data_IF_426511881577
#
_entry.id   IF_426511881577
#
_cell.length_a   1.000
_cell.length_b   1.000
_cell.length_c   1.000
_cell.angle_alpha   90.00
_cell.angle_beta   90.00
_cell.angle_gamma   90.00
#
_symmetry.space_group_name_H-M   'P 1'
#
loop_
_entity.id
_entity.type
_entity.pdbx_description
1 polymer ?
#
# COMPACT_ATOMS: atom_id res chain seq x y z
N UNK A 1 -28.76 -2.67 8.35
CA UNK A 1 -28.91 -1.17 7.69
C UNK A 1 -29.85 -1.63 6.39
N UNK A 2 -31.01 -0.95 5.61
CA UNK A 2 -31.69 -1.03 4.62
C UNK A 2 -31.74 -0.50 3.83
N UNK A 3 -30.09 0.80 4.02
CA UNK A 3 -29.80 1.48 2.67
C UNK A 3 -28.37 1.09 2.24
N UNK A 4 -27.91 0.60 1.04
CA UNK A 4 -27.23 -0.08 0.53
C UNK A 4 -25.97 0.84 0.12
N UNK A 5 -26.79 2.43 0.06
CA UNK A 5 -25.65 3.28 0.05
C UNK A 5 -24.79 3.99 0.94
N UNK A 6 -25.89 4.16 1.93
CA UNK A 6 -25.04 4.15 3.13
C UNK A 6 -23.93 3.18 3.71
N UNK A 7 -24.71 1.89 3.94
CA UNK A 7 -23.49 1.16 4.01
C UNK A 7 -22.13 0.84 3.25
N UNK A 8 -22.29 0.80 1.86
CA UNK A 8 -21.12 1.47 0.91
C UNK A 8 -20.09 2.49 1.41
N UNK A 9 -20.57 3.85 1.34
CA UNK A 9 -20.09 5.14 2.04
C UNK A 9 -19.34 4.98 3.30
N UNK A 10 -20.06 3.90 4.58
CA UNK A 10 -19.49 3.69 6.15
C UNK A 10 -18.49 2.24 5.75
N UNK A 11 -18.57 1.67 4.75
CA UNK A 11 -17.15 0.69 4.50
C UNK A 11 -15.63 1.04 4.40
N UNK A 12 -16.45 2.05 2.67
CA UNK A 12 -15.60 3.22 2.50
C UNK A 12 -14.77 3.75 3.07
N UNK A 13 -15.23 4.71 4.10
CA UNK A 13 -14.67 5.39 5.15
C UNK A 13 -13.60 4.31 6.41
N UNK A 14 -14.45 3.52 6.29
CA UNK A 14 -13.58 2.54 7.20
C UNK A 14 -12.22 1.92 6.73
N UNK A 15 -12.50 1.54 5.42
CA UNK A 15 -11.45 0.81 4.69
C UNK A 15 -10.27 1.71 4.40
N UNK A 16 -10.75 2.98 4.20
CA UNK A 16 -9.92 3.99 3.93
C UNK A 16 -8.64 4.57 5.39
N UNK A 17 -9.18 4.53 6.55
CA UNK A 17 -8.74 4.32 7.46
C UNK A 17 -7.81 3.33 8.34
N UNK A 18 -8.48 2.28 7.43
CA UNK A 18 -7.54 1.19 8.16
C UNK A 18 -6.45 0.95 6.90
N UNK A 19 -6.32 1.48 5.44
CA UNK A 19 -5.37 1.45 4.65
C UNK A 19 -4.02 2.41 5.59
N UNK A 20 -5.00 3.83 5.91
CA UNK A 20 -3.98 4.93 6.13
C UNK A 20 -3.32 4.41 7.59
N UNK A 21 -3.97 3.66 8.42
CA UNK A 21 -2.96 3.11 10.00
C UNK A 21 -2.24 2.29 9.27
N UNK A 22 -2.60 1.51 8.36
CA UNK A 22 -1.48 0.21 8.18
C UNK A 22 0.02 0.81 7.39
N UNK A 23 -0.46 2.21 6.79
CA UNK A 23 1.06 2.67 5.94
C UNK A 23 1.20 4.13 6.85
N UNK A 24 0.76 3.84 7.89
CA UNK A 24 1.47 5.08 8.65
C UNK A 24 1.96 4.71 10.07
N UNK A 25 2.22 3.05 9.87
CA UNK A 25 3.02 2.54 11.54
C UNK A 25 1.57 1.91 12.44
N UNK A 26 0.29 1.97 12.35
CA UNK A 26 -0.79 1.60 13.13
C UNK A 26 -1.39 2.24 14.13
N UNK A 27 -2.15 2.20 14.96
CA UNK A 27 -3.33 3.00 15.60
C UNK A 27 -4.67 2.41 16.03
N UNK A 28 -5.65 3.14 16.16
CA UNK A 28 -6.88 2.46 16.64
C UNK A 28 -8.14 3.40 15.66
N UNK A 29 -8.69 3.08 14.87
CA UNK A 29 -9.60 3.43 14.50
C UNK A 29 -10.90 3.40 15.43
N UNK A 30 -11.54 4.39 16.01
CA UNK A 30 -12.97 4.19 16.71
C UNK A 30 -13.92 5.05 15.94
N UNK A 31 -15.13 3.98 15.99
CA UNK A 31 -16.40 4.29 15.16
C UNK A 31 -17.47 4.37 16.19
N UNK A 32 -18.55 5.05 16.03
CA UNK A 32 -19.65 4.92 16.80
C UNK A 32 -20.62 4.23 16.43
N UNK A 33 -21.28 3.82 17.19
CA UNK A 33 -22.40 2.42 17.09
C UNK A 33 -23.75 3.07 16.81
N UNK A 34 -24.27 3.29 15.29
CA UNK A 34 -26.25 3.51 15.42
C UNK A 34 -26.65 2.91 16.16
N UNK A 35 -26.52 1.67 15.71
CA UNK A 35 -27.03 0.71 16.40
C UNK A 35 -27.47 0.36 17.76
N UNK A 36 -28.30 0.97 18.67
CA UNK A 36 -28.90 0.73 19.75
C UNK A 36 -28.64 -0.72 20.68
N UNK A 37 -28.87 -1.63 19.50
CA UNK A 37 -28.88 -2.99 20.27
C UNK A 37 -27.79 -4.01 19.17
N UNK A 38 -26.68 -3.42 19.26
CA UNK A 38 -25.82 -3.94 18.39
C UNK A 38 -24.95 -4.38 19.90
N UNK A 39 -24.61 -5.77 19.57
CA UNK A 39 -23.73 -6.55 20.26
C UNK A 39 -22.45 -7.26 19.00
N UNK A 40 -21.41 -7.03 19.17
CA UNK A 40 -19.98 -8.03 18.74
C UNK A 40 -19.50 -8.79 18.77
N UNK A 41 -20.16 -9.82 19.69
CA UNK A 41 -20.46 -11.03 20.26
C UNK A 41 -21.55 -11.66 19.50
N UNK A 42 -22.77 -11.04 19.19
CA UNK A 42 -23.38 -11.75 18.25
C UNK A 42 -23.53 -11.51 16.84
N UNK A 43 -23.76 -10.06 16.77
CA UNK A 43 -23.96 -9.29 15.19
C UNK A 43 -22.12 -9.26 14.12
N UNK A 44 -21.11 -9.24 14.86
CA UNK A 44 -19.74 -9.49 13.88
C UNK A 44 -19.34 -8.22 13.74
N UNK A 45 -18.56 -8.10 12.43
CA UNK A 45 -18.18 -6.88 12.42
C UNK A 45 -19.61 -6.49 11.00
N UNK A 46 -20.03 -7.32 10.23
CA UNK A 46 -20.72 -7.20 9.04
C UNK A 46 -19.84 -8.04 7.74
N UNK A 47 -20.52 -8.62 6.82
CA UNK A 47 -20.07 -9.60 5.95
C UNK A 47 -19.08 -8.58 4.89
N UNK A 48 -19.77 -7.24 4.70
CA UNK A 48 -18.65 -5.89 3.76
C UNK A 48 -17.72 -5.53 4.26
N UNK A 49 -17.34 -5.51 5.89
CA UNK A 49 -16.31 -5.32 6.47
C UNK A 49 -15.43 -6.47 6.40
N UNK A 50 -15.92 -7.23 6.49
CA UNK A 50 -15.04 -8.80 6.73
C UNK A 50 -14.92 -9.22 4.95
N UNK A 51 -15.33 -9.12 3.96
CA UNK A 51 -14.91 -8.82 2.61
C UNK A 51 -13.85 -7.93 2.35
N UNK A 52 -13.97 -6.88 2.70
CA UNK A 52 -13.43 -5.58 2.71
C UNK A 52 -11.57 -5.85 3.21
N UNK A 53 -11.89 -6.41 4.04
CA UNK A 53 -10.97 -6.87 4.88
C UNK A 53 -9.80 -7.68 4.36
N UNK A 54 -10.83 -8.90 3.92
CA UNK A 54 -10.01 -9.86 3.71
C UNK A 54 -9.36 -9.86 2.23
N UNK A 55 -9.56 -8.97 1.45
CA UNK A 55 -9.57 -8.40 0.05
C UNK A 55 -7.96 -7.56 0.12
N UNK A 56 -8.06 -6.95 1.08
CA UNK A 56 -6.63 -5.84 1.57
C UNK A 56 -5.56 -6.81 1.95
N UNK A 57 -6.29 -7.55 2.85
CA UNK A 57 -4.77 -8.24 3.66
C UNK A 57 -4.98 -9.60 4.06
N UNK A 58 -3.51 -10.28 3.65
CA UNK A 58 -3.38 -11.42 3.24
C UNK A 58 -3.85 -12.35 4.85
N UNK A 59 -3.81 -11.87 5.81
CA UNK A 59 -4.19 -12.39 6.79
C UNK A 59 -4.98 -10.97 8.03
N UNK A 60 -6.24 -10.64 7.82
CA UNK A 60 -6.88 -9.70 8.88
C UNK A 60 -6.64 -10.43 10.62
N UNK A 61 -6.51 -11.15 11.04
CA UNK A 61 -6.05 -10.99 12.26
C UNK A 61 -4.75 -11.00 12.91
N UNK A 62 -3.77 -11.19 11.75
CA UNK A 62 -2.42 -10.59 12.02
C UNK A 62 -2.38 -8.94 12.26
N UNK A 63 -2.80 -8.06 11.48
CA UNK A 63 -3.41 -7.24 11.18
C UNK A 63 -4.24 -6.23 12.54
N UNK A 64 -5.56 -6.94 12.31
CA UNK A 64 -6.59 -6.27 12.86
C UNK A 64 -6.54 -6.81 14.00
N UNK A 65 -7.34 -6.07 15.11
CA UNK A 65 -7.78 -6.54 16.41
C UNK A 65 -9.18 -5.74 16.60
N UNK A 66 -10.26 -6.45 16.92
CA UNK A 66 -11.32 -6.09 17.47
C UNK A 66 -12.16 -5.56 18.31
N UNK A 67 -12.69 -4.69 18.83
CA UNK A 67 -13.10 -4.39 20.23
C UNK A 67 -14.37 -3.41 20.35
N UNK A 68 -15.38 -3.96 21.42
CA UNK A 68 -16.61 -3.22 21.51
C UNK A 68 -16.26 -2.21 22.75
N UNK A 69 -16.36 -1.25 23.00
CA UNK A 69 -16.45 -0.74 24.33
C UNK A 69 -17.65 0.78 24.26
N UNK A 70 -18.60 0.13 24.98
CA UNK A 70 -19.77 1.23 25.08
C UNK A 70 -20.34 0.92 23.88
N UNK A 71 -20.80 2.54 23.75
CA UNK A 71 -21.68 2.61 22.19
C UNK A 71 -20.63 3.14 20.94
N UNK A 72 -18.81 2.38 21.33
CA UNK A 72 -17.94 2.47 20.40
C UNK A 72 -17.58 0.77 19.88
N UNK A 73 -17.30 0.83 18.74
CA UNK A 73 -16.32 -0.30 18.01
C UNK A 73 -15.41 0.48 17.53
N UNK A 74 -14.32 -0.10 18.49
CA UNK A 74 -12.45 0.03 17.92
C UNK A 74 -11.83 -0.98 16.75
N UNK A 75 -11.48 -0.78 16.12
CA UNK A 75 -10.23 -1.24 15.12
C UNK A 75 -9.25 -1.23 15.73
N UNK A 76 -7.85 -1.83 16.32
CA UNK A 76 -6.87 -1.98 16.43
C UNK A 76 -5.92 -2.23 15.08
N UNK A 77 -5.33 -1.52 14.79
CA UNK A 77 -4.49 -1.99 13.03
C UNK A 77 -3.11 -1.86 13.84
N UNK A 78 -2.48 -2.82 13.14
CA UNK A 78 -0.98 -2.94 13.48
C UNK A 78 -0.51 -2.55 12.49
N UNK A 79 1.07 -1.73 12.66
CA UNK A 79 1.70 -1.10 10.97
C UNK A 79 1.67 -3.00 10.29
N UNK A 80 1.55 -2.07 9.02
CA UNK A 80 2.24 -2.81 7.77
C UNK A 80 3.79 -3.21 8.08
N UNK A 81 4.11 -4.59 7.65
CA UNK A 81 4.97 -5.45 7.64
C UNK A 81 5.28 -6.11 7.05
N UNK A 82 5.60 -6.13 5.66
CA UNK A 82 5.09 -6.87 4.19
C UNK A 82 5.71 -7.99 4.96
N UNK A 83 5.06 -9.19 4.84
CA UNK A 83 5.65 -10.37 4.27
C UNK A 83 5.45 -10.71 2.68
N UNK A 84 5.03 -9.89 2.07
CA UNK A 84 5.41 -10.04 0.32
C UNK A 84 6.60 -9.23 -0.18
N UNK A 85 7.54 -9.99 -0.31
CA UNK A 85 8.42 -9.68 -1.20
C UNK A 85 8.28 -8.33 -1.96
N UNK A 86 8.67 -7.11 -1.53
CA UNK A 86 8.84 -5.97 -2.32
C UNK A 86 7.95 -4.84 -2.15
N UNK A 87 6.36 -5.33 -1.47
CA UNK A 87 5.53 -4.96 -1.07
C UNK A 87 5.20 -3.82 0.06
N UNK A 88 5.85 -2.87 -0.01
CA UNK A 88 6.05 -1.78 1.05
C UNK A 88 4.56 -1.49 1.56
N UNK A 89 3.57 -0.81 1.01
CA UNK A 89 2.61 -0.10 1.26
C UNK A 89 0.90 -0.92 0.91
N UNK A 90 0.24 -0.69 1.73
CA UNK A 90 -0.94 -1.08 1.34
C UNK A 90 -2.05 -0.53 0.64
N UNK A 91 -2.77 -0.88 -0.24
CA UNK A 91 -3.15 -0.11 -1.60
C UNK A 91 -4.90 -0.89 -1.60
N UNK A 92 -6.10 -0.14 -1.55
CA UNK A 92 -7.17 -0.72 -1.90
C UNK A 92 -7.61 -0.68 -3.08
N UNK A 93 -7.25 -0.36 -4.36
CA UNK A 93 -6.83 0.27 -5.67
C UNK A 93 -5.90 0.94 -6.05
N UNK A 94 -5.23 0.02 -6.54
CA UNK A 94 -4.20 0.62 -7.59
C UNK A 94 -4.68 1.78 -8.85
N UNK A 95 -5.59 1.77 -9.20
CA UNK A 95 -6.43 1.81 -10.36
C UNK A 95 -5.59 2.24 -11.60
N UNK A 96 -4.67 1.35 -11.81
CA UNK A 96 -3.38 0.67 -12.90
C UNK A 96 -4.77 -0.38 -13.65
N UNK A 97 -5.30 -0.14 -14.71
CA UNK A 97 -5.76 -1.51 -15.72
C UNK A 97 -4.87 -1.86 -16.83
N UNK A 98 -4.83 -2.88 -17.12
CA UNK A 98 -4.43 -3.82 -18.19
C UNK A 98 -5.89 -4.16 -19.09
N UNK A 99 -5.77 -4.82 -20.48
CA UNK A 99 -6.46 -5.48 -20.98
C UNK A 99 -5.79 -7.44 -20.29
N UNK A 100 -6.85 -8.01 -19.72
CA UNK A 100 -6.33 -9.61 -20.01
C UNK A 100 -7.98 -10.15 -21.18
N UNK A 101 -7.37 -10.29 -22.07
CA UNK A 101 -7.84 -10.84 -22.89
C UNK A 101 -9.09 -10.12 -23.44
N UNK A 102 -10.86 -10.18 -23.16
CA UNK A 102 -11.40 -9.79 -23.35
C UNK A 102 -12.00 -8.83 -22.36
N UNK A 103 -11.20 -8.60 -21.02
CA UNK A 103 -12.06 -7.91 -20.45
C UNK A 103 -10.51 -6.77 -19.78
N UNK A 104 -11.50 -5.66 -19.18
CA UNK A 104 -10.53 -4.58 -18.79
C UNK A 104 -10.51 -4.65 -17.18
N UNK A 105 -9.26 -5.43 -15.77
CA UNK A 105 -8.90 -5.89 -15.18
C UNK A 105 -8.38 -4.47 -14.43
N UNK A 106 -8.25 -4.23 -12.99
CA UNK A 106 -7.85 -3.52 -12.30
C UNK A 106 -6.39 -4.20 -12.15
N UNK A 107 -4.87 -3.81 -12.02
CA UNK A 107 -3.75 -5.09 -11.47
C UNK A 107 -4.55 -4.85 -9.63
N UNK A 108 -4.31 -6.09 -9.28
CA UNK A 108 -3.93 -5.79 -7.81
C UNK A 108 -2.44 -5.53 -7.34
N UNK A 109 -2.33 -5.10 -6.30
CA UNK A 109 -1.26 -5.03 -5.98
C UNK A 109 0.09 -5.24 -6.02
N UNK A 110 0.04 -6.67 -6.24
CA UNK A 110 1.37 -7.57 -6.64
C UNK A 110 2.00 -7.06 -8.10
N UNK A 111 0.67 -7.55 -8.96
CA UNK A 111 0.60 -7.41 -10.56
C UNK A 111 1.14 -5.78 -11.03
N UNK A 112 0.50 -4.60 -9.89
CA UNK A 112 0.94 -3.88 -10.22
C UNK A 112 2.27 -2.95 -10.38
N UNK A 113 2.82 -3.87 -8.95
CA UNK A 113 4.14 -3.70 -8.65
C UNK A 113 5.30 -4.55 -9.53
N UNK A 114 4.85 -5.46 -9.93
CA UNK A 114 5.10 -6.10 -11.22
C UNK A 114 5.44 -5.26 -12.52
N UNK A 115 4.09 -4.70 -13.02
CA UNK A 115 4.02 -3.46 -14.00
C UNK A 115 4.71 -3.04 -13.81
N UNK A 116 5.19 -1.83 -12.58
CA UNK A 116 5.84 -0.60 -12.82
C UNK A 116 7.15 -1.14 -12.72
N UNK A 117 8.10 -2.07 -11.74
CA UNK A 117 9.27 -2.52 -12.17
C UNK A 117 9.66 -3.10 -13.53
N UNK A 118 8.91 -3.23 -14.04
CA UNK A 118 9.07 -3.77 -15.31
C UNK A 118 9.04 -2.54 -16.84
N UNK A 119 7.81 -1.89 -16.51
CA UNK A 119 8.41 -0.47 -17.02
C UNK A 119 9.42 0.41 -17.07
N UNK A 120 10.01 0.33 -15.40
CA UNK A 120 10.96 1.07 -14.91
C UNK A 120 12.49 0.71 -15.71
N UNK A 121 12.55 -0.77 -15.45
CA UNK A 121 13.99 -1.46 -16.10
C UNK A 121 13.90 -1.50 -17.75
N UNK A 122 12.59 -1.74 -18.31
CA UNK A 122 12.65 -1.73 -20.05
C UNK A 122 12.47 -0.46 -20.38
N UNK A 123 12.22 0.85 -19.77
CA UNK A 123 12.40 1.83 -20.38
C UNK A 123 11.35 2.24 -21.87
N UNK A 124 12.25 3.06 -22.64
CA UNK A 124 11.66 3.26 -23.91
C UNK A 124 11.62 2.46 -24.75
N UNK A 125 12.14 1.28 -24.61
CA UNK A 125 12.21 -0.13 -25.50
C UNK A 125 10.44 -0.91 -25.13
N UNK A 126 9.64 -0.22 -25.89
CA UNK A 126 8.75 -1.00 -26.82
C UNK A 126 9.39 -1.50 -27.71
N UNK A 127 9.25 -2.86 -26.66
CA UNK A 127 9.38 -4.23 -27.08
C UNK A 127 8.58 -4.17 -28.49
N UNK A 128 9.21 -4.27 -29.93
CA UNK A 128 8.50 -4.67 -31.13
C UNK A 128 7.41 -5.68 -30.50
N UNK A 129 5.97 -5.73 -31.01
CA UNK A 129 4.94 -6.93 -30.75
C UNK A 129 6.07 -8.06 -31.45
N UNK A 130 6.23 -8.95 -30.30
CA UNK A 130 6.39 -10.55 -30.93
C UNK A 130 6.36 -10.39 -32.23
N UNK A 131 7.20 -10.12 -33.21
CA UNK A 131 6.97 -10.63 -34.65
C UNK A 131 6.68 -11.97 -34.83
N UNK A 132 5.53 -12.44 -34.81
CA UNK A 132 5.56 -13.60 -34.73
C UNK A 132 6.24 -13.93 -36.17
N UNK A 133 7.15 -15.48 -36.25
CA UNK A 133 8.03 -15.70 -37.22
C UNK A 133 7.19 -15.64 -38.20
N UNK A 134 7.52 -15.58 -39.18
CA UNK A 134 7.22 -15.03 -40.74
C UNK A 134 6.80 -17.08 -40.97
N UNK A 135 5.05 -16.92 -40.37
CA UNK A 135 4.46 -18.26 -40.89
C UNK A 135 4.13 -18.20 -42.07
N UNK A 136 4.07 -18.98 -42.74
CA UNK A 136 3.18 -19.22 -44.10
C UNK A 136 1.73 -19.22 -43.89
N UNK A 137 1.34 -18.40 -44.87
CA UNK A 137 -0.16 -18.43 -44.43
C UNK A 137 -0.76 -19.70 -44.83
N UNK A 138 -1.15 -20.04 -43.55
CA UNK A 138 -2.27 -21.48 -43.17
C UNK A 138 -3.65 -20.56 -43.37
N UNK A 139 -4.58 -21.28 -44.74
CA UNK A 139 -5.38 -20.46 -45.15
C UNK A 139 -6.44 -21.66 -44.01
N UNK A 140 -7.41 -20.33 -42.90
CA UNK A 140 -8.24 -20.83 -42.12
C UNK A 140 -7.67 -20.27 -40.54
N UNK A 141 -6.45 -19.98 -40.06
CA UNK A 141 -6.41 -19.58 -39.14
C UNK A 141 -6.73 -18.16 -38.49
N UNK A 142 -7.06 -18.12 -37.50
CA UNK A 142 -7.84 -16.91 -37.42
C UNK A 142 -6.78 -15.95 -35.96
N UNK A 143 -6.02 -15.32 -36.07
CA UNK A 143 -5.28 -14.74 -34.76
C UNK A 143 -5.45 -13.57 -34.49
N UNK A 144 -5.60 -12.94 -33.06
CA UNK A 144 -5.82 -11.60 -32.60
C UNK A 144 -5.40 -10.39 -33.47
N UNK A 145 -3.95 -10.32 -34.23
CA UNK A 145 -3.69 -9.32 -34.97
C UNK A 145 -4.81 -9.13 -36.09
N UNK A 146 -5.60 -10.27 -36.50
CA UNK A 146 -6.65 -10.54 -37.89
C UNK A 146 -7.51 -9.67 -37.45
N UNK A 147 -7.99 -9.66 -35.83
CA UNK A 147 -8.95 -9.23 -35.11
C UNK A 147 -8.42 -7.36 -35.17
N UNK A 148 -7.38 -7.13 -34.61
CA UNK A 148 -6.77 -5.83 -34.14
C UNK A 148 -7.35 -5.27 -36.14
N UNK A 149 -6.78 -5.63 -37.41
CA UNK A 149 -6.98 -5.23 -38.72
C UNK A 149 -8.46 -4.95 -38.64
N UNK A 150 -9.19 -6.25 -38.57
CA UNK A 150 -10.72 -5.53 -38.98
C UNK A 150 -11.03 -4.85 -38.13
N UNK A 151 -10.68 -4.19 -36.81
CA UNK A 151 -11.17 -3.16 -35.84
C UNK A 151 -10.44 -1.79 -36.41
N UNK A 152 -9.66 -1.78 -36.97
CA UNK A 152 -8.40 -0.69 -37.87
C UNK A 152 -9.60 -0.26 -38.80
N UNK A 153 -10.17 -1.39 -40.00
CA UNK A 153 -10.84 -1.70 -41.07
C UNK A 153 -12.25 -0.74 -40.87
N UNK A 154 -12.82 -1.36 -39.58
CA UNK A 154 -14.33 -0.81 -38.80
C UNK A 154 -14.06 0.73 -38.41
N UNK A 155 -12.64 0.89 -37.71
CA UNK A 155 -12.93 2.57 -37.01
C UNK A 155 -12.64 3.51 -38.63
N UNK A 156 -11.94 3.21 -39.22
CA UNK A 156 -12.10 3.83 -40.83
C UNK A 156 -13.03 3.99 -41.60
N UNK A 157 -13.91 3.25 -41.50
CA UNK A 157 -15.48 3.39 -42.24
C UNK A 157 -16.29 4.72 -41.76
N UNK A 158 -16.89 5.00 -43.02
CA UNK A 158 -17.53 6.53 -42.44
C UNK A 158 -19.38 6.41 -42.29
N UNK A 159 -19.69 5.05 -42.79
CA UNK A 159 -21.18 4.84 -42.62
C UNK A 159 -21.44 3.80 -42.14
N UNK A 160 -22.51 3.12 -41.28
CA UNK A 160 -22.36 1.89 -40.86
C UNK A 160 -23.84 1.58 -41.06
N UNK A 161 -24.91 0.33 -40.94
CA UNK A 161 -25.77 -0.13 -41.03
C UNK A 161 -26.13 -0.61 -39.98
N UNK A 162 -27.54 -0.10 -39.53
CA UNK A 162 -28.24 -0.56 -38.16
C UNK A 162 -28.24 -2.09 -38.36
N UNK A 163 -28.02 -2.75 -37.00
CA UNK A 163 -28.02 -4.06 -36.59
C UNK A 163 -27.38 -5.03 -38.09
N UNK A 164 -26.26 -4.01 -38.63
CA UNK A 164 -24.92 -5.19 -38.94
C UNK A 164 -23.81 -5.72 -37.90
N UNK A 165 -23.66 -7.15 -38.53
CA UNK A 165 -23.17 -7.49 -37.52
C UNK A 165 -21.68 -7.70 -37.62
N UNK A 166 -21.00 -7.72 -36.52
CA UNK A 166 -19.71 -7.57 -37.21
C UNK A 166 -18.93 -8.49 -37.40
N UNK A 167 -17.98 -8.69 -38.34
CA UNK A 167 -16.99 -9.79 -38.31
C UNK A 167 -15.74 -10.29 -37.51
N UNK A 168 -15.91 -9.54 -36.65
CA UNK A 168 -14.81 -9.83 -35.36
C UNK A 168 -15.28 -9.73 -34.06
N UNK A 169 -14.62 -9.80 -32.74
CA UNK A 169 -15.32 -9.62 -31.26
C UNK A 169 -14.34 -8.97 -30.71
N UNK A 170 -14.46 -8.64 -29.31
CA UNK A 170 -13.88 -8.30 -27.98
C UNK A 170 -12.89 -9.06 -28.25
N UNK A 171 -11.47 -8.89 -27.91
CA UNK A 171 -9.81 -9.02 -27.67
C UNK A 171 -9.07 -8.10 -26.75
N UNK A 172 -8.30 -8.51 -26.38
CA UNK A 172 -7.08 -7.85 -25.92
C UNK A 172 -7.04 -6.47 -26.58
N UNK A 173 -7.05 -5.80 -28.07
CA UNK A 173 -7.34 -4.74 -28.59
C UNK A 173 -8.81 -4.19 -28.79
N UNK A 174 -9.24 -5.49 -28.66
CA UNK A 174 -11.32 -4.59 -28.84
C UNK A 174 -11.76 -5.15 -27.87
N UNK A 175 -12.64 -3.84 -27.63
CA UNK A 175 -14.05 -3.70 -26.38
C UNK A 175 -15.09 -2.91 -26.71
N UNK A 176 -16.05 -3.37 -26.78
CA UNK A 176 -17.48 -3.21 -27.12
C UNK A 176 -18.71 -2.88 -26.03
N UNK A 177 -19.17 -1.58 -26.32
CA UNK A 177 -20.12 -1.10 -25.42
C UNK A 177 -21.34 -0.67 -25.91
N UNK A 178 -23.17 -1.48 -25.38
CA UNK A 178 -23.99 -1.03 -25.49
C UNK A 178 -24.52 0.25 -24.44
N UNK A 179 -25.10 1.07 -24.59
CA UNK A 179 -25.70 1.61 -23.37
C UNK A 179 -26.93 1.58 -24.13
N UNK A 180 -28.08 1.32 -22.90
CA UNK A 180 -29.67 0.96 -23.27
C UNK A 180 -29.88 2.04 -22.84
N UNK A 181 -29.82 2.99 -21.94
CA UNK A 181 -30.14 4.62 -21.29
C UNK A 181 -29.61 5.67 -21.99
N UNK A 182 -30.59 7.23 -21.50
CA UNK A 182 -30.49 7.86 -22.37
C UNK A 182 -29.14 9.32 -21.31
N UNK A 183 -28.53 8.08 -20.34
CA UNK A 183 -27.71 8.55 -18.98
C UNK A 183 -26.50 7.62 -19.92
N UNK A 184 -26.44 7.57 -21.32
CA UNK A 184 -24.92 7.08 -21.61
C UNK A 184 -23.58 8.03 -21.55
N UNK A 185 -24.17 9.46 -21.49
CA UNK A 185 -23.28 10.56 -21.50
C UNK A 185 -22.08 10.31 -19.52
N UNK A 186 -23.29 10.33 -18.70
CA UNK A 186 -22.48 9.69 -18.30
C UNK A 186 -22.09 8.37 -17.51
N UNK A 187 -22.42 7.50 -18.16
CA UNK A 187 -21.51 6.15 -18.20
C UNK A 187 -20.16 6.16 -18.82
N UNK A 188 -19.95 7.01 -19.78
CA UNK A 188 -18.82 7.16 -20.85
C UNK A 188 -17.69 7.62 -19.93
N UNK A 189 -18.59 9.57 -19.26
CA UNK A 189 -17.42 9.66 -17.93
C UNK A 189 -17.06 8.37 -17.36
N UNK A 190 -17.50 7.34 -16.45
CA UNK A 190 -17.41 6.60 -15.67
C UNK A 190 -16.35 5.50 -15.70
N UNK A 191 -16.59 4.99 -17.11
CA UNK A 191 -15.40 3.82 -17.67
C UNK A 191 -14.60 4.14 -18.99
N UNK A 192 -14.60 5.27 -19.40
CA UNK A 192 -13.23 6.15 -19.95
C UNK A 192 -12.20 5.94 -19.38
N UNK A 193 -12.21 6.59 -18.13
CA UNK A 193 -10.72 6.57 -17.59
C UNK A 193 -10.24 4.83 -17.38
N UNK A 194 -11.03 3.78 -17.46
CA UNK A 194 -10.56 2.64 -16.70
C UNK A 194 -10.10 2.05 -18.18
N UNK A 195 -11.09 2.00 -19.53
CA UNK A 195 -10.61 1.63 -20.64
C UNK A 195 -9.27 2.52 -21.38
N UNK A 196 -8.97 3.85 -21.19
CA UNK A 196 -8.06 4.14 -21.69
C UNK A 196 -6.40 3.98 -20.98
N UNK A 197 -6.73 3.73 -19.58
CA UNK A 197 -5.67 2.93 -18.96
C UNK A 197 -5.30 1.88 -18.97
N UNK A 198 -6.40 1.04 -19.29
CA UNK A 198 -6.33 -0.63 -19.76
C UNK A 198 -5.49 -0.84 -21.05
N UNK A 199 -6.18 -0.22 -22.34
CA UNK A 199 -5.46 0.02 -23.53
C UNK A 199 -4.34 0.76 -23.43
N UNK A 200 -3.56 1.52 -23.10
CA UNK A 200 -2.74 2.19 -22.83
C UNK A 200 -1.33 2.02 -22.23
N UNK A 201 -1.85 0.59 -20.85
CA UNK A 201 -0.83 0.68 -20.23
C UNK A 201 -0.90 -1.20 -20.58
N UNK A 202 -1.21 -2.14 -21.65
CA UNK A 202 -0.95 -2.57 -22.65
C UNK A 202 -0.76 -2.66 -24.09
N UNK A 203 -0.99 -2.80 -25.26
CA UNK A 203 -0.32 -2.55 -26.27
C UNK A 203 -1.44 -1.26 -27.28
N UNK A 204 -2.28 -0.77 -26.61
CA UNK A 204 -3.38 0.04 -27.34
C UNK A 204 -4.28 -0.94 -27.64
N UNK A 205 -5.21 -0.14 -28.49
CA UNK A 205 -6.51 -0.82 -29.10
C UNK A 205 -7.91 -0.07 -29.26
N UNK A 206 -9.02 -0.53 -29.08
CA UNK A 206 -10.20 0.20 -29.68
C UNK A 206 -11.10 -0.13 -29.01
N UNK A 207 -11.93 1.11 -28.70
CA UNK A 207 -13.30 0.88 -28.06
C UNK A 207 -14.24 1.07 -28.56
N UNK A 208 -15.33 0.18 -28.95
CA UNK A 208 -16.21 0.62 -29.89
C UNK A 208 -17.44 1.42 -28.77
N UNK A 209 -18.50 1.98 -28.87
CA UNK A 209 -19.90 2.05 -27.85
C UNK A 209 -20.65 2.16 -28.75
N UNK A 210 -21.78 1.92 -28.82
CA UNK A 210 -22.80 1.68 -29.76
C UNK A 210 -22.97 -0.48 -30.59
N UNK A 211 -22.09 -1.01 -29.75
CA UNK A 211 -22.15 -2.19 -29.99
C UNK A 211 -22.65 -3.19 -29.17
N UNK A 212 -24.04 -3.74 -29.62
CA UNK A 212 -24.00 -4.70 -28.51
C UNK A 212 -23.29 -6.34 -28.07
N UNK A 213 -24.06 -7.02 -27.56
CA UNK A 213 -23.20 -7.92 -27.01
C UNK A 213 -23.12 -9.27 -28.34
N UNK A 214 -24.41 -9.04 -28.90
CA UNK A 214 -24.73 -9.72 -30.14
C UNK A 214 -23.85 -9.40 -31.09
N UNK A 215 -22.84 -8.50 -31.39
CA UNK A 215 -21.98 -7.87 -32.13
C UNK A 215 -22.65 -7.17 -33.23
N UNK A 216 -23.65 -6.43 -32.68
CA UNK A 216 -24.38 -5.56 -34.04
C UNK A 216 -24.50 -4.15 -33.28
N UNK A 217 -24.57 -3.76 -34.18
CA UNK A 217 -24.12 -1.65 -34.68
C UNK A 217 -26.17 -1.54 -34.34
N UNK A 218 -26.14 -1.32 -33.02
CA UNK A 218 -26.90 -0.42 -32.56
C UNK A 218 -26.79 1.37 -32.64
N UNK A 219 -25.91 1.76 -32.37
CA UNK A 219 -25.28 2.79 -32.90
C UNK A 219 -26.04 4.04 -30.73
N UNK A 220 -25.52 4.81 -30.62
CA UNK A 220 -25.75 5.88 -29.97
C UNK A 220 -26.79 7.09 -30.27
N UNK A 221 -27.79 6.87 -29.88
CA UNK A 221 -29.17 8.31 -30.12
C UNK A 221 -28.28 9.39 -29.55
N UNK A 222 -28.16 10.73 -30.46
CA UNK A 222 -27.47 11.86 -30.50
C UNK A 222 -27.57 12.76 -31.62
N UNK A 223 -28.02 13.96 -31.12
CA UNK A 223 -28.14 15.12 -32.18
C UNK A 223 -26.72 15.79 -32.85
N UNK A 224 -26.35 16.29 -34.04
CA UNK A 224 -25.20 16.55 -33.92
C UNK A 224 -24.73 17.85 -33.29
N UNK A 225 -25.29 18.62 -32.20
CA UNK A 225 -24.62 19.53 -31.29
C UNK A 225 -24.05 18.61 -30.01
N UNK A 226 -24.67 17.27 -29.78
CA UNK A 226 -24.39 16.76 -28.92
C UNK A 226 -22.85 15.93 -29.47
N UNK A 227 -22.38 15.74 -30.19
CA UNK A 227 -21.20 15.16 -30.87
C UNK A 227 -19.75 16.08 -29.89
N UNK A 228 -19.89 17.19 -30.39
CA UNK A 228 -18.82 18.54 -29.95
C UNK A 228 -18.99 18.21 -28.68
N UNK A 229 -20.28 18.23 -27.64
CA UNK A 229 -19.90 18.19 -26.12
C UNK A 229 -19.45 16.90 -25.56
N UNK A 230 -19.26 15.90 -26.95
CA UNK A 230 -18.48 14.45 -26.47
C UNK A 230 -17.15 14.49 -26.34
N UNK A 231 -17.10 14.97 -28.02
CA UNK A 231 -15.38 15.33 -28.10
C UNK A 231 -14.98 16.04 -26.91
N UNK A 232 -15.12 17.21 -26.55
CA UNK A 232 -15.29 17.97 -24.98
C UNK A 232 -15.25 16.71 -24.33
N UNK A 233 -15.96 16.27 -23.53
CA UNK A 233 -15.64 15.55 -23.02
C UNK A 233 -14.50 14.26 -22.91
N UNK A 234 -14.74 13.20 -24.05
CA UNK A 234 -13.61 12.94 -24.01
C UNK A 234 -12.00 13.39 -24.13
N UNK A 235 -11.62 14.57 -24.67
CA UNK A 235 -10.54 15.18 -24.61
C UNK A 235 -10.26 15.84 -22.76
N UNK A 236 -11.62 16.28 -22.29
CA UNK A 236 -10.75 16.47 -20.95
C UNK A 236 -10.66 15.25 -20.25
N UNK A 237 -11.27 14.08 -20.13
CA UNK A 237 -11.76 13.17 -19.34
C UNK A 237 -10.17 12.25 -19.59
N UNK A 238 -9.68 12.35 -20.78
CA UNK A 238 -8.64 11.54 -21.29
C UNK A 238 -7.17 12.45 -20.57
N UNK A 239 -7.13 13.87 -20.50
CA UNK A 239 -6.29 14.82 -20.07
C UNK A 239 -6.31 14.70 -19.07
N UNK A 240 -7.05 14.94 -17.93
CA UNK A 240 -7.32 14.19 -16.08
C UNK A 240 -6.89 13.27 -16.03
N UNK A 241 -6.50 11.76 -16.63
CA UNK A 241 -5.68 11.03 -15.81
C UNK A 241 -4.64 10.80 -15.60
N UNK A 242 -4.39 10.42 -14.55
CA UNK A 242 -2.79 10.58 -13.70
C UNK A 242 -1.94 9.85 -14.69
N UNK A 243 -0.67 10.23 -15.20
CA UNK A 243 0.22 9.86 -15.80
C UNK A 243 1.64 9.43 -15.24
N UNK A 244 2.26 8.38 -15.30
CA UNK A 244 3.62 8.68 -14.76
C UNK A 244 4.97 8.45 -15.46
N UNK A 245 6.15 8.94 -15.59
CA UNK A 245 7.17 8.72 -16.99
C UNK A 245 8.39 8.05 -16.17
N UNK A 246 8.75 7.14 -16.42
CA UNK A 246 10.14 6.77 -16.06
C UNK A 246 11.19 7.07 -17.15
N UNK A 247 10.96 7.28 -18.15
CA UNK A 247 11.61 7.87 -19.42
C UNK A 247 11.76 9.32 -19.30
N UNK A 248 11.55 9.60 -18.17
CA UNK A 248 11.80 11.14 -18.43
C UNK A 248 11.07 12.23 -19.43
N UNK A 249 10.44 11.89 -20.01
CA UNK A 249 9.77 12.70 -21.44
C UNK A 249 8.23 12.90 -21.01
N UNK A 250 7.87 14.36 -20.83
CA UNK A 250 6.40 14.18 -20.52
C UNK A 250 5.41 14.24 -22.10
N UNK A 251 5.55 13.16 -22.57
CA UNK A 251 4.27 12.52 -23.45
C UNK A 251 3.18 12.45 -23.00
N UNK A 252 1.65 13.23 -23.68
CA UNK A 252 0.65 13.13 -23.95
C UNK A 252 -0.06 11.51 -23.97
N UNK A 253 -0.98 11.22 -23.68
CA UNK A 253 -1.84 9.78 -24.15
C UNK A 253 -2.55 10.00 -25.63
N UNK A 254 -1.78 9.16 -26.48
CA UNK A 254 -2.33 9.34 -27.51
C UNK A 254 -3.77 8.45 -28.30
N UNK A 255 -4.20 9.54 -28.47
CA UNK A 255 -5.41 8.55 -28.96
C UNK A 255 -6.58 9.36 -30.09
N UNK A 256 -6.88 8.54 -30.64
CA UNK A 256 -8.11 9.03 -32.10
C UNK A 256 -9.60 8.59 -31.50
N UNK A 257 -10.15 9.67 -32.10
CA UNK A 257 -11.58 9.19 -31.79
C UNK A 257 -12.37 9.89 -32.98
N UNK A 258 -13.98 9.50 -33.70
CA UNK A 258 -14.88 9.14 -34.54
C UNK A 258 -16.26 9.13 -34.03
N UNK A 259 -16.99 10.07 -34.76
CA UNK A 259 -18.54 9.38 -34.49
C UNK A 259 -19.05 8.92 -35.79
N UNK A 260 -19.15 7.44 -35.99
CA UNK A 260 -19.48 6.41 -37.23
C UNK A 260 -20.86 6.69 -37.26
N UNK A 261 -21.69 7.49 -38.38
CA UNK A 261 -23.04 7.70 -38.63
C UNK A 261 -23.50 6.30 -39.00
N UNK A 262 -24.86 5.74 -37.94
CA UNK A 262 -25.50 4.59 -38.35
C UNK A 262 -26.61 4.76 -39.37
N UNK A 263 -26.89 3.80 -40.36
CA UNK A 263 -28.21 4.40 -40.56
C UNK A 263 -28.92 3.11 -40.76
N UNK A 264 -30.51 3.08 -40.91
CA UNK A 264 -31.28 2.30 -41.08
C UNK A 264 -32.13 2.45 -42.23
N UNK A 265 -32.25 2.00 -43.19
CA UNK A 265 -32.71 2.50 -44.59
C UNK A 265 -32.90 3.76 -44.96
N UNK A 266 -31.46 3.92 -45.01
CA UNK A 266 -30.68 5.30 -45.41
C UNK A 266 -31.22 6.62 -44.66
N UNK A 267 -32.19 6.57 -43.87
CA UNK A 267 -31.81 7.59 -42.44
C UNK A 267 -31.18 7.33 -41.40
N UNK A 268 -30.27 8.10 -40.81
CA UNK A 268 -29.37 8.22 -39.92
C UNK A 268 -30.03 8.29 -38.40
N UNK A 269 -29.40 7.27 -37.91
CA UNK A 269 -30.35 6.94 -36.55
C UNK A 269 -29.72 6.83 -35.24
N UNK A 270 -28.71 7.05 -35.41
CA UNK A 270 -27.28 6.98 -34.72
C UNK A 270 -26.13 7.21 -34.77
N UNK A 271 -25.67 7.19 -33.78
CA UNK A 271 -23.46 7.13 -33.82
C UNK A 271 -22.94 5.95 -33.33
N UNK A 272 -21.79 5.45 -33.60
CA UNK A 272 -20.87 4.43 -33.00
C UNK A 272 -19.94 5.97 -32.55
N UNK A 273 -19.57 5.90 -31.28
CA UNK A 273 -18.48 6.62 -30.85
C UNK A 273 -17.14 5.39 -30.76
N UNK A 274 -16.46 5.56 -31.50
CA UNK A 274 -14.65 4.84 -32.12
C UNK A 274 -14.22 5.36 -31.07
N UNK A 275 -13.39 4.57 -30.52
CA UNK A 275 -11.72 5.52 -29.66
C UNK A 275 -10.93 4.67 -30.14
N UNK A 276 -9.38 5.20 -30.59
CA UNK A 276 -8.45 3.88 -31.01
C UNK A 276 -7.35 4.86 -29.89
N UNK A 277 -6.54 4.16 -29.00
CA UNK A 277 -6.37 4.42 -27.79
C UNK A 277 -4.40 3.65 -28.46
N UNK A 278 -3.62 4.46 -28.21
CA UNK A 278 -2.30 3.65 -28.44
C UNK A 278 -1.65 3.96 -27.07
N UNK A 279 -0.67 2.39 -27.57
CA UNK A 279 0.15 2.02 -25.95
C UNK A 279 0.88 3.16 -25.61
N UNK A 280 1.20 3.55 -24.30
CA UNK A 280 1.94 4.63 -23.68
C UNK A 280 3.28 4.02 -23.05
N UNK A 281 4.27 4.78 -23.07
CA UNK A 281 5.38 3.84 -22.69
C UNK A 281 5.82 3.89 -21.25
N UNK A 282 4.92 4.17 -20.17
CA UNK A 282 4.88 4.01 -18.96
C UNK A 282 3.76 3.88 -18.45
N UNK A 283 3.16 4.70 -17.64
CA UNK A 283 2.02 4.30 -16.47
C UNK A 283 0.84 5.13 -16.62
N UNK A 284 -0.19 4.84 -16.94
CA UNK A 284 -1.41 5.45 -17.14
C UNK A 284 -2.38 5.18 -16.20
N UNK A 285 -3.11 5.72 -15.20
CA UNK A 285 -3.74 5.59 -14.53
C UNK A 285 -5.41 5.89 -15.00
N UNK A 286 -6.76 4.95 -14.16
CA UNK A 286 -7.67 5.56 -14.08
C UNK A 286 -8.03 6.67 -13.32
N UNK A 287 -7.45 6.75 -12.37
CA UNK A 287 -7.52 8.29 -11.13
C UNK A 287 -6.45 7.98 -10.33
N UNK A 288 -5.82 8.67 -9.44
CA UNK A 288 -5.09 8.52 -8.39
C UNK A 288 -5.26 7.18 -7.18
N UNK A 289 -4.19 6.61 -7.30
CA UNK A 289 -4.25 4.84 -6.19
C UNK A 289 -5.30 5.43 -5.30
N UNK A 290 -6.22 4.14 -5.00
CA UNK A 290 -6.87 4.34 -4.17
C UNK A 290 -6.06 3.84 -2.29
N UNK A 291 -4.67 4.73 -1.94
CA UNK A 291 -3.85 4.24 -1.02
C UNK A 291 -3.96 5.57 -0.14
N UNK A 292 -3.64 5.46 0.64
CA UNK A 292 -3.51 6.49 1.93
C UNK A 292 -2.62 6.05 3.58
N UNK A 293 -2.56 7.34 3.89
CA UNK A 293 -1.56 7.79 4.89
C UNK A 293 -2.10 8.79 5.85
N UNK A 294 -1.38 8.85 7.07
CA UNK A 294 -1.42 10.03 8.08
C UNK A 294 -0.52 10.65 7.77
N UNK A 295 -0.80 12.18 7.56
CA UNK A 295 0.11 12.90 7.60
C UNK A 295 -0.44 14.72 8.05
N UNK A 296 0.12 14.96 9.31
CA UNK A 296 -0.01 16.13 10.09
C UNK A 296 -1.71 15.58 10.23
N UNK A 297 -1.78 15.12 10.87
CA UNK A 297 -2.55 14.48 11.65
C UNK A 297 -4.03 14.58 10.91
N UNK A 298 -4.16 14.57 9.61
CA UNK A 298 -4.80 14.08 8.39
C UNK A 298 -4.50 12.62 7.93
N UNK A 299 -5.89 11.73 7.27
CA UNK A 299 -5.81 10.98 6.86
C UNK A 299 -6.04 11.44 5.21
N UNK A 300 -5.06 11.06 4.40
CA UNK A 300 -4.50 12.09 3.13
C UNK A 300 -4.32 10.69 1.76
N UNK A 301 -4.95 10.75 1.14
CA UNK A 301 -4.62 10.09 -0.34
C UNK A 301 -3.41 10.23 -0.79
N UNK A 302 -2.45 9.15 -0.98
CA UNK A 302 -1.78 9.14 -1.66
C UNK A 302 -1.68 9.78 -3.43
N UNK A 303 -0.73 10.76 -4.20
CA UNK A 303 -0.75 10.94 -5.57
C UNK A 303 0.04 9.71 -6.14
N UNK A 304 -0.38 9.61 -6.85
CA UNK A 304 0.73 8.88 -8.25
C UNK A 304 2.39 8.68 -8.09
N UNK A 305 2.77 9.94 -7.87
CA UNK A 305 4.35 9.81 -7.11
C UNK A 305 4.58 9.53 -6.02
N UNK A 306 4.06 9.96 -5.22
CA UNK A 306 4.18 9.31 -3.75
C UNK A 306 4.09 7.54 -3.69
N UNK A 307 2.95 7.33 -4.24
CA UNK A 307 2.81 5.70 -4.49
C UNK A 307 3.56 5.07 -5.27
N UNK A 308 4.09 5.62 -6.27
CA UNK A 308 5.33 5.33 -6.88
C UNK A 308 6.53 4.84 -6.54
N UNK A 309 6.99 5.81 -5.45
CA UNK A 309 8.04 5.84 -4.54
C UNK A 309 8.17 4.86 -3.94
N UNK A 310 6.85 5.13 -2.53
CA UNK A 310 7.31 3.58 -2.06
C UNK A 310 6.99 2.56 -2.88
N UNK A 311 6.15 2.02 -3.58
CA UNK A 311 6.39 1.29 -4.12
C UNK A 311 7.34 0.45 -4.88
N UNK A 312 8.22 1.25 -5.89
CA UNK A 312 9.27 0.71 -6.72
C UNK A 312 10.71 1.67 -6.17
N UNK A 313 10.87 2.18 -5.84
CA UNK A 313 12.08 3.35 -5.52
C UNK A 313 12.24 2.47 -3.99
N UNK A 314 11.63 1.69 -3.45
CA UNK A 314 12.13 1.47 -2.14
C UNK A 314 12.22 2.70 -1.32
N UNK A 315 12.06 3.66 -1.04
CA UNK A 315 12.11 4.66 -0.67
C UNK A 315 10.91 4.45 1.07
N UNK A 316 11.84 4.75 2.35
CA UNK A 316 11.70 4.37 3.59
C UNK A 316 10.37 4.83 3.43
N UNK A 317 9.24 4.22 4.19
CA UNK A 317 7.60 4.65 4.83
C UNK A 317 7.88 6.43 5.86
N UNK A 318 7.34 6.91 5.42
CA UNK A 318 7.10 8.26 6.31
C UNK A 318 6.72 7.76 7.98
N UNK A 319 6.57 7.06 7.94
CA UNK A 319 6.27 5.80 9.13
C UNK A 319 7.50 5.03 9.80
N UNK A 320 8.47 5.23 8.79
CA UNK A 320 10.09 4.07 9.22
C UNK A 320 11.22 5.23 9.37
N UNK A 321 10.66 6.54 9.71
CA UNK A 321 11.21 8.14 10.32
C UNK A 321 11.20 7.69 11.62
N UNK A 322 12.18 7.72 12.66
CA UNK A 322 12.36 7.74 14.23
C UNK A 322 11.64 9.08 14.36
N UNK A 323 10.52 9.23 15.45
CA UNK A 323 10.01 10.61 16.00
C UNK A 323 10.38 10.68 16.61
N UNK A 324 10.74 11.71 16.93
CA UNK A 324 11.50 12.58 18.55
C UNK A 324 10.36 13.64 19.35
N UNK A 325 10.09 13.46 20.55
CA UNK A 325 9.75 13.62 21.19
C UNK A 325 10.16 14.34 22.67
N UNK A 326 9.72 15.47 23.12
CA UNK A 326 9.37 16.27 22.47
C UNK A 326 10.26 16.94 21.47
N UNK A 327 10.25 17.25 20.07
CA UNK A 327 10.70 17.58 19.05
C UNK A 327 12.07 19.04 19.68
N UNK A 328 11.02 20.32 19.79
CA UNK A 328 11.80 21.12 20.55
C UNK A 328 12.80 21.03 21.05
N UNK A 329 12.64 20.04 22.72
CA UNK A 329 13.58 19.88 23.11
C UNK A 329 14.53 19.12 22.48
N UNK A 330 14.32 18.12 21.58
CA UNK A 330 15.42 17.72 20.26
C UNK A 330 16.24 18.26 19.88
N UNK A 331 15.74 19.50 19.48
CA UNK A 331 16.24 20.60 18.28
C UNK A 331 17.16 21.67 19.32
N UNK A 332 16.55 21.59 20.31
CA UNK A 332 16.99 22.72 21.43
C UNK A 332 18.40 21.74 21.79
N UNK A 333 18.55 20.71 22.44
CA UNK A 333 19.90 19.77 22.39
C UNK A 333 20.78 19.91 21.22
N UNK A 334 20.33 19.81 19.85
CA UNK A 334 21.11 19.80 19.35
C UNK A 334 21.91 20.84 19.08
N UNK A 335 21.22 21.72 19.14
CA UNK A 335 22.00 23.48 18.94
C UNK A 335 22.88 23.79 20.19
N UNK A 336 23.04 23.41 21.47
CA UNK A 336 23.78 23.16 22.38
C UNK A 336 24.81 22.32 22.30
N UNK A 337 25.05 21.12 21.78
CA UNK A 337 25.74 20.07 22.28
C UNK A 337 26.05 19.87 20.70
N UNK A 338 27.23 19.82 19.73
CA UNK A 338 27.80 19.46 19.00
C UNK A 338 28.16 18.39 18.70
N UNK A 339 27.78 17.23 18.05
CA UNK A 339 28.07 15.76 17.56
C UNK A 339 26.75 14.76 18.69
N UNK A 340 25.56 15.77 19.25
CA UNK A 340 24.88 14.95 19.63
C UNK A 340 24.45 13.79 19.10
N UNK A 341 23.50 14.60 17.31
CA UNK A 341 22.96 13.96 16.47
C UNK A 341 23.34 12.61 16.17
N UNK A 342 25.15 12.35 15.87
CA UNK A 342 25.82 11.37 15.80
C UNK A 342 25.37 10.44 16.71
N UNK A 343 25.85 10.89 18.16
CA UNK A 343 25.69 10.03 19.16
C UNK A 343 23.77 9.25 19.82
N UNK A 344 23.09 10.02 18.91
CA UNK A 344 21.98 9.18 18.86
C UNK A 344 21.54 8.48 17.58
N UNK A 345 22.09 8.84 16.41
CA UNK A 345 22.35 7.47 15.38
C UNK A 345 23.26 6.43 15.72
N UNK A 346 23.86 6.76 16.53
CA UNK A 346 24.87 5.63 16.72
C UNK A 346 23.97 4.79 17.97
N UNK A 347 23.42 5.21 18.55
CA UNK A 347 22.86 4.98 19.76
C UNK A 347 21.62 3.80 19.54
N UNK A 348 20.85 4.77 18.30
CA UNK A 348 19.71 4.05 17.68
C UNK A 348 19.91 2.82 16.89
N UNK A 349 21.50 2.73 15.92
CA UNK A 349 21.66 1.91 15.25
C UNK A 349 20.80 1.60 14.07
N UNK A 350 20.55 -0.02 13.92
CA UNK A 350 19.68 0.24 12.98
C UNK A 350 18.09 -0.01 13.34
N UNK A 351 17.88 0.11 14.24
CA UNK A 351 16.28 0.55 14.53
C UNK A 351 16.07 1.56 13.78
N UNK A 352 15.24 1.20 12.26
CA UNK A 352 14.84 1.61 11.39
C UNK A 352 13.29 2.27 11.89
N UNK A 353 12.93 2.01 12.97
CA UNK A 353 11.62 2.14 13.02
C UNK A 353 11.33 2.48 14.67
N UNK A 354 10.87 3.89 15.03
CA UNK A 354 10.62 3.60 16.93
C UNK A 354 10.03 5.07 17.16
N UNK A 355 10.16 5.54 18.70
CA UNK A 355 9.82 6.97 18.60
C UNK A 355 10.70 7.05 19.93
N UNK A 356 11.64 7.90 19.85
CA UNK A 356 12.57 8.22 20.71
C UNK A 356 12.36 9.81 21.89
N UNK A 357 11.90 9.33 22.66
CA UNK A 357 11.49 10.39 24.23
C UNK A 357 12.50 10.92 25.03
N UNK A 358 12.91 12.29 24.41
CA UNK A 358 14.25 12.74 25.26
C UNK A 358 13.19 13.20 26.13
N UNK A 359 13.85 14.32 27.53
CA UNK A 359 14.01 14.34 28.36
C UNK A 359 15.45 15.11 28.91
N UNK A 360 15.82 16.27 29.98
CA UNK A 360 16.74 16.95 30.36
C UNK A 360 17.31 15.52 30.88
N UNK A 361 16.58 15.18 32.26
CA UNK A 361 16.76 14.29 33.41
C UNK A 361 15.49 13.76 33.57
N UNK A 362 15.05 12.34 33.27
CA UNK A 362 14.49 11.65 33.90
C UNK A 362 13.91 11.68 35.27
N UNK A 363 15.33 11.86 36.20
CA UNK A 363 15.33 12.03 37.66
C UNK A 363 14.80 13.23 38.33
N UNK A 364 15.38 14.32 37.51
CA UNK A 364 14.51 15.69 37.89
C UNK A 364 13.03 15.88 37.85
N UNK A 365 12.28 14.57 36.55
CA UNK A 365 11.08 14.80 36.33
C UNK A 365 9.94 13.80 37.39
N UNK A 366 10.71 13.23 37.85
CA UNK A 366 10.64 12.48 38.72
C UNK A 366 11.01 12.71 40.49
N UNK A 367 11.33 13.97 40.72
CA UNK A 367 11.46 14.77 41.74
C UNK A 367 12.43 13.99 42.33
N UNK A 368 13.78 13.43 42.07
CA UNK A 368 14.92 12.86 42.14
C UNK A 368 15.91 14.04 41.97
N UNK A 369 17.15 13.93 42.36
CA UNK A 369 18.51 15.07 42.85
C UNK A 369 18.79 15.39 40.94
N UNK A 370 19.06 15.99 40.23
CA UNK A 370 19.82 16.25 39.20
C UNK A 370 21.24 16.13 39.22
N UNK A 371 21.37 14.92 38.28
CA UNK A 371 23.10 14.72 38.09
C UNK A 371 23.66 15.49 36.22
N UNK A 372 24.09 16.78 36.78
CA UNK A 372 24.81 17.86 36.49
C UNK A 372 25.42 17.01 34.95
N UNK A 373 26.01 15.84 34.83
CA UNK A 373 26.93 15.15 33.99
C UNK A 373 26.00 14.34 32.84
N UNK A 374 24.49 14.87 32.92
CA UNK A 374 23.73 14.12 31.79
C UNK A 374 23.46 15.66 31.36
N UNK A 375 23.78 15.15 29.66
CA UNK A 375 23.22 16.19 28.61
C UNK A 375 21.91 15.85 28.35
N UNK A 376 21.19 14.84 28.34
CA UNK A 376 20.26 14.52 28.50
C UNK A 376 19.82 12.55 28.40
N UNK A 377 18.41 12.13 28.77
CA UNK A 377 17.65 11.08 28.87
C UNK A 377 17.03 11.03 27.57
N UNK A 378 17.27 9.99 26.84
CA UNK A 378 16.69 9.15 26.07
C UNK A 378 15.65 7.76 25.95
N UNK A 379 14.59 8.18 25.76
CA UNK A 379 13.73 6.34 25.49
C UNK A 379 13.59 6.23 24.28
N UNK A 380 14.45 4.71 23.56
CA UNK A 380 14.11 4.71 22.47
C UNK A 380 12.51 3.20 22.32
N UNK A 381 11.39 3.66 21.98
CA UNK A 381 10.64 2.52 21.61
C UNK A 381 10.74 1.96 20.15
N UNK A 382 10.94 0.73 20.16
CA UNK A 382 11.20 0.63 18.59
C UNK A 382 9.89 -0.47 18.33
N UNK A 383 9.40 -0.65 17.11
CA UNK A 383 8.10 -1.35 17.08
C UNK A 383 8.63 -2.88 16.85
N UNK A 384 9.94 -3.18 16.66
CA UNK A 384 10.16 -4.53 16.50
C UNK A 384 11.01 -5.19 17.69
N UNK A 385 11.06 -4.62 18.75
CA UNK A 385 11.99 -5.21 19.75
C UNK A 385 10.99 -4.12 21.03
N UNK A 386 11.28 -5.01 22.33
CA UNK A 386 10.84 -4.60 23.75
C UNK A 386 11.26 -3.37 24.00
N UNK A 387 10.55 -2.48 24.73
CA UNK A 387 11.42 -1.20 25.21
C UNK A 387 12.80 -1.33 26.19
N UNK A 388 13.63 -1.24 25.03
CA UNK A 388 14.57 -1.96 25.86
C UNK A 388 15.76 -1.02 25.83
N UNK A 389 16.28 -0.07 25.45
CA UNK A 389 17.25 1.12 25.58
C UNK A 389 16.68 2.15 25.96
N UNK A 390 16.96 2.64 27.41
CA UNK A 390 17.65 4.18 28.04
C UNK A 390 19.16 4.53 27.90
N UNK A 391 19.02 5.77 26.86
CA UNK A 391 20.22 6.02 26.39
C UNK A 391 20.35 7.10 27.34
N UNK A 392 21.34 7.11 28.43
CA UNK A 392 21.67 8.22 29.10
C UNK A 392 23.30 8.99 28.36
N UNK A 393 22.80 10.25 27.71
CA UNK A 393 24.35 10.93 27.14
C UNK A 393 24.46 11.89 28.04
N UNK A 394 26.06 11.68 28.33
CA UNK A 394 26.83 12.47 29.57
C UNK A 394 27.98 13.20 28.91
N UNK A 395 28.33 14.33 29.72
CA UNK A 395 29.06 15.04 29.37
C UNK A 395 30.39 13.94 29.54
N UNK A 396 31.06 13.53 28.30
CA UNK A 396 32.93 13.38 28.46
C UNK A 396 33.30 14.34 28.79
N UNK A 397 34.15 15.10 29.87
CA UNK A 397 34.94 15.82 30.36
C UNK A 397 36.18 15.38 30.22
N UNK A 398 37.10 15.11 29.02
CA UNK A 398 38.62 14.21 29.23
C UNK A 398 39.65 15.03 30.35
N UNK A 399 39.37 14.12 31.56
CA UNK A 399 40.38 14.83 32.49
C UNK A 399 42.09 14.50 32.06
N UNK A 400 42.70 15.77 31.92
CA UNK A 400 43.99 15.38 31.62
C UNK A 400 44.60 14.44 32.26
N UNK A 401 45.66 13.63 32.07
CA UNK A 401 46.89 13.03 32.47
C UNK A 401 46.54 11.96 33.42
N UNK A 402 46.01 10.73 33.19
CA UNK A 402 47.47 9.44 33.16
C UNK A 402 47.69 8.27 31.71
N UNK A 403 48.15 8.63 30.85
CA UNK A 403 48.64 7.73 30.57
C UNK A 403 49.55 6.92 31.64
N UNK A 404 49.14 5.56 31.66
CA UNK A 404 50.36 4.47 32.11
C UNK A 404 49.71 3.26 32.32
N UNK A 405 49.75 2.47 31.47
CA UNK A 405 49.80 1.01 31.52
C UNK A 405 48.82 -0.11 31.52
N UNK A 406 48.18 -0.67 30.36
CA UNK A 406 47.90 -2.13 30.75
C UNK A 406 48.94 -2.66 29.66
N UNK A 407 49.59 -3.75 30.89
CA UNK A 407 50.02 -4.98 30.71
C UNK A 407 49.14 -6.29 30.44
N UNK A 408 49.29 -7.05 29.03
CA UNK A 408 48.68 -7.91 28.90
C UNK A 408 48.36 -8.49 30.54
N UNK A 409 46.84 -9.19 30.44
CA UNK A 409 46.92 -10.71 30.39
C UNK A 409 45.50 -10.82 30.77
N UNK A 410 44.91 -12.26 30.17
CA UNK A 410 44.12 -13.10 30.07
C UNK A 410 42.33 -12.91 30.01
N UNK A 411 42.51 -13.12 28.58
CA UNK A 411 41.03 -13.57 28.15
C UNK A 411 41.18 -14.86 27.60
N UNK A 412 40.32 -16.06 28.16
CA UNK A 412 39.93 -17.05 28.26
C UNK A 412 38.79 -17.40 28.70
N UNK A 413 37.92 -18.00 27.79
CA UNK A 413 36.17 -18.94 28.02
C UNK A 413 35.29 -18.05 28.00
N UNK A 414 34.23 -17.68 27.59
CA UNK A 414 33.42 -18.87 26.81
C UNK A 414 32.60 -18.33 25.93
N UNK A 415 32.56 -18.58 24.40
CA UNK A 415 31.43 -18.22 23.50
C UNK A 415 31.17 -19.58 22.69
N UNK A 416 29.99 -20.41 23.16
CA UNK A 416 29.43 -21.34 21.92
C UNK A 416 27.87 -21.03 21.10
N UNK A 417 28.30 -20.84 20.40
CA UNK A 417 26.92 -20.42 19.28
C UNK A 417 25.80 -21.34 19.25
N UNK A 418 24.79 -20.69 19.27
CA UNK A 418 23.80 -21.88 18.47
C UNK A 418 23.07 -20.99 17.23
N UNK A 419 23.19 -21.79 16.38
CA UNK A 419 22.03 -21.33 15.43
C UNK A 419 21.68 -22.37 15.29
N UNK A 420 20.12 -22.38 15.04
CA UNK A 420 19.03 -22.88 14.71
C UNK A 420 19.55 -23.43 13.33
N UNK A 421 19.15 -25.44 12.98
CA UNK A 421 18.42 -25.53 12.01
C UNK A 421 17.55 -26.96 11.87
N UNK A 422 16.71 -26.70 11.35
CA UNK A 422 15.31 -27.26 10.92
C UNK A 422 16.13 -29.28 11.22
N UNK A 423 14.77 -30.70 11.45
CA UNK A 423 14.53 -31.23 11.08
C UNK A 423 13.75 -32.40 12.21
N UNK A 424 12.38 -32.34 12.07
CA UNK A 424 11.78 -34.17 11.71
C UNK A 424 11.23 -34.57 13.30
N UNK A 425 10.20 -34.94 13.58
CA UNK A 425 9.76 -35.72 14.12
C UNK A 425 10.25 -36.94 14.62
N UNK A 426 10.18 -37.73 15.80
CA UNK A 426 9.93 -39.31 16.52
C UNK A 426 9.94 -38.76 18.03
N UNK A 427 8.46 -39.24 18.53
CA UNK A 427 8.26 -39.25 19.78
C UNK A 427 8.04 -40.97 20.28
N UNK A 428 8.83 -41.35 21.12
CA UNK A 428 8.33 -42.79 21.92
C UNK A 428 8.66 -42.39 23.16
N UNK A 429 7.93 -42.67 24.39
CA UNK A 429 7.57 -42.16 25.32
C UNK A 429 7.90 -43.67 26.42
N UNK A 430 8.78 -43.52 27.33
CA UNK A 430 9.02 -44.28 28.88
C UNK A 430 9.95 -43.32 29.36
N UNK A 431 9.78 -42.92 30.49
CA UNK A 431 10.90 -42.85 31.54
C UNK A 431 10.46 -41.60 32.59
N UNK A 432 9.14 -40.97 33.21
CA UNK A 432 8.77 -40.56 34.13
C UNK A 432 8.57 -41.88 35.40
N UNK A 433 9.17 -41.55 36.27
CA UNK A 433 9.31 -41.87 37.77
C UNK A 433 10.83 -41.84 38.13
N UNK A 434 10.98 -40.79 38.92
CA UNK A 434 11.14 -40.86 40.50
C UNK A 434 12.33 -38.95 40.54
N UNK A 435 12.11 -38.18 40.23
CA UNK A 435 12.42 -36.89 40.87
C UNK A 435 11.46 -35.70 41.64
N UNK A 436 10.24 -36.57 41.38
CA UNK A 436 9.24 -35.64 42.26
C UNK A 436 9.23 -35.93 43.54
N UNK A 437 9.41 -35.53 44.46
CA UNK A 437 9.39 -35.77 46.06
C UNK A 437 10.63 -34.87 46.86
N UNK A 438 11.04 -33.75 46.40
CA UNK A 438 12.25 -33.31 47.36
C UNK A 438 11.90 -31.92 47.72
N UNK A 439 10.87 -31.08 46.76
CA UNK A 439 10.85 -29.56 46.45
C UNK A 439 9.66 -29.07 47.01
N UNK A 440 8.90 -30.14 48.00
CA UNK A 440 7.60 -29.61 48.32
C UNK A 440 7.86 -28.78 49.43
N UNK A 441 8.87 -28.96 50.42
CA UNK A 441 8.88 -28.87 52.00
C UNK A 441 10.01 -27.44 51.79
N UNK A 442 10.00 -26.88 50.76
CA UNK A 442 10.70 -25.74 50.90
C UNK A 442 9.91 -24.45 50.24
N UNK A 443 8.58 -24.28 50.37
CA UNK A 443 7.48 -23.63 50.06
C UNK A 443 6.25 -23.13 51.04
N UNK A 444 6.53 -23.73 51.87
CA UNK A 444 5.53 -23.27 53.47
C UNK A 444 6.34 -22.50 54.49
N UNK A 445 7.69 -21.97 54.16
CA UNK A 445 8.32 -21.86 55.40
C UNK A 445 8.37 -19.59 55.16
N UNK A 446 8.01 -19.24 54.17
CA UNK A 446 8.07 -17.83 53.07
C UNK A 446 6.87 -17.65 53.36
N UNK A 447 5.68 -17.60 54.45
CA UNK A 447 3.85 -16.91 54.09
C UNK A 447 3.93 -17.35 55.70
N UNK A 448 4.42 -15.88 56.57
CA UNK A 448 3.75 -15.40 57.31
C UNK A 448 4.95 -14.14 57.78
N UNK A 449 4.62 -12.47 57.58
CA UNK A 449 4.65 -11.95 58.69
C UNK A 449 4.48 -10.25 57.14
N UNK A 450 3.51 -9.69 58.16
CA UNK A 450 2.96 -8.60 57.32
C UNK A 450 4.06 -7.69 57.14
N UNK A 451 4.00 -6.70 56.21
CA UNK A 451 2.92 -5.31 55.51
C UNK A 451 3.42 -3.90 56.00
N UNK A 452 2.81 -3.23 54.69
CA UNK A 452 3.12 -1.80 54.73
C UNK A 452 4.22 -0.86 53.97
N UNK A 453 3.89 -0.64 52.93
CA UNK A 453 4.41 0.75 52.22
C UNK A 453 5.32 0.83 51.11
N UNK A 454 5.11 1.25 50.35
CA UNK A 454 5.85 1.78 48.99
C UNK A 454 7.07 1.36 48.50
N UNK A 455 6.97 1.42 47.08
CA UNK A 455 8.29 1.06 46.14
C UNK A 455 9.45 1.60 45.64
N UNK A 456 10.58 1.01 46.38
CA UNK A 456 11.71 0.76 45.98
C UNK A 456 11.93 0.65 44.70
N UNK A 457 11.56 1.30 43.66
CA UNK A 457 11.64 1.31 42.13
C UNK A 457 13.60 1.70 42.12
N UNK A 458 14.83 0.60 42.32
CA UNK A 458 15.85 0.48 41.75
C UNK A 458 16.06 0.93 40.15
N UNK A 459 16.63 2.16 40.15
CA UNK A 459 16.98 2.85 38.94
C UNK A 459 18.82 1.96 38.55
N UNK A 460 18.37 1.13 37.96
CA UNK A 460 19.69 0.29 37.07
C UNK A 460 20.24 1.19 36.21
N UNK A 461 21.99 1.70 36.50
CA UNK A 461 22.87 2.64 35.64
C UNK A 461 23.60 1.48 34.67
N UNK A 462 23.26 1.66 33.34
CA UNK A 462 24.21 0.63 32.58
C UNK A 462 24.86 2.35 31.80
N UNK A 463 25.96 2.14 31.95
CA UNK A 463 26.64 2.81 30.88
C UNK A 463 27.09 1.47 30.21
N UNK A 464 27.19 1.70 28.86
CA UNK A 464 27.63 1.15 27.61
C UNK A 464 28.91 1.43 27.61
N UNK A 465 29.44 1.14 27.74
CA UNK A 465 31.00 1.31 26.92
C UNK A 465 30.95 0.79 25.67
N UNK A 466 31.69 1.60 24.87
CA UNK A 466 32.11 1.46 23.57
C UNK A 466 32.50 0.24 23.03
N UNK A 467 32.37 -0.49 22.28
CA UNK A 467 32.84 -1.15 20.84
C UNK A 467 32.86 -0.83 19.94
N UNK A 468 33.71 -0.15 19.91
CA UNK A 468 33.56 0.02 17.99
C UNK A 468 34.85 -1.49 17.55
N UNK A 469 33.93 -1.89 16.64
CA UNK A 469 34.45 -2.97 15.66
C UNK A 469 33.70 -2.81 14.24
N UNK A 470 34.93 -2.75 13.19
CA UNK A 470 35.03 -2.40 11.96
C UNK A 470 34.05 -3.27 10.93
#
# INVERSE_FOLDING_TARGET
>A
MKDRQLRKKQNDKISRAVCAELNSGGGVIKAEIENENYSFKTDGIGLDLENSFGNLLPCVRKYLDFMQQDNYFLIFVKSWSSEIPGLKIVTLSSNLYKRDITSAKVMDPIAALEFLKDRKERGEVLSPKPLSPPKRLCFGVQEESNIEAAAADFFNRTKLKYKEKLTFTESTHVEMKQFSTEKWFQRIKEILPQYVSAFANTDGGYLFIGVNEDKQVIGLRAESSDLDKWKGEIETSIRKLPVYHFCGRNREIKYSHKFLGVYDEGHLCGYVCALKIQRFCCAVFAKEPDSWHVEDNRVRQMTVNEWIRFMVDAEPMPSEKTTYVPEALYMKLLLQHEGLAQVVHKAVGSVHQGTLIFSRSWSLDLGLQENENVICDALLISKDCPPTVKICLCNIIPRPNTMKAVQRDTLKNTIEKSKCNSKQCKRNPQEDRKKLKRNEQQREQTKQKMGDLSPNISIITLCTWSICTS
#
